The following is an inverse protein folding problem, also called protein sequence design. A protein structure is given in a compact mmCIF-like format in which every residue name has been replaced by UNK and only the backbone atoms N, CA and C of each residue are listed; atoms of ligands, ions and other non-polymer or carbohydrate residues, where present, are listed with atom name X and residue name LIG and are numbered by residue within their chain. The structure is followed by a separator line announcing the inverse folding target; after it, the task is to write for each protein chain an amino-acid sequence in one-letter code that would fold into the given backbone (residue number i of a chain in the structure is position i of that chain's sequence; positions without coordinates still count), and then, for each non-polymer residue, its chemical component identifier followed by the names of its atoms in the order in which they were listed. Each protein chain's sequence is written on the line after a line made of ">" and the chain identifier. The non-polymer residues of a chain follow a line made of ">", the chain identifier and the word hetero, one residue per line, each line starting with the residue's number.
data_IF_097757018202
#
_entry.id   IF_097757018202
#
_cell.length_a   1.000
_cell.length_b   1.000
_cell.length_c   1.000
_cell.angle_alpha   90.00
_cell.angle_beta   90.00
_cell.angle_gamma   90.00
#
_symmetry.space_group_name_H-M   'P 1'
#
loop_
_entity.id
_entity.type
_entity.pdbx_description
1 polymer ?
#
# COMPACT_ATOMS: atom_id res chain seq x y z
N UNK A 1 -19.48 -66.25 -55.51
CA UNK A 1 -20.22 -65.53 -55.17
C UNK A 1 -19.80 -65.68 -53.17
N UNK A 2 -19.00 -64.32 -53.24
CA UNK A 2 -18.84 -64.50 -51.74
C UNK A 2 -19.00 -63.10 -50.97
N UNK A 3 -19.95 -62.66 -50.26
CA UNK A 3 -20.31 -61.23 -49.84
C UNK A 3 -19.70 -61.49 -48.47
N UNK A 4 -18.84 -60.00 -48.53
CA UNK A 4 -18.18 -59.85 -47.22
C UNK A 4 -18.78 -58.71 -46.48
N UNK A 5 -19.38 -59.39 -45.32
CA UNK A 5 -19.85 -58.24 -44.59
C UNK A 5 -18.91 -57.37 -43.85
N UNK A 6 -18.69 -56.08 -44.00
CA UNK A 6 -18.02 -55.11 -43.22
C UNK A 6 -19.09 -54.70 -42.16
N UNK A 7 -18.45 -55.07 -40.80
CA UNK A 7 -18.85 -54.46 -39.64
C UNK A 7 -18.54 -52.92 -39.55
N UNK A 8 -19.06 -51.36 -39.34
CA UNK A 8 -18.04 -50.64 -38.68
C UNK A 8 -18.96 -50.71 -37.33
N UNK A 9 -17.95 -50.23 -36.84
CA UNK A 9 -17.72 -49.94 -35.30
C UNK A 9 -17.68 -48.37 -35.16
N UNK A 10 -18.94 -48.32 -34.58
CA UNK A 10 -19.13 -46.71 -34.28
C UNK A 10 -18.45 -46.55 -32.72
N UNK A 11 -17.42 -45.82 -32.59
CA UNK A 11 -16.70 -45.14 -31.70
C UNK A 11 -17.04 -44.19 -30.98
N UNK A 12 -17.99 -44.09 -30.05
CA UNK A 12 -18.21 -42.91 -29.11
C UNK A 12 -17.37 -42.44 -28.59
N UNK A 13 -16.56 -41.60 -28.80
CA UNK A 13 -15.23 -40.31 -28.35
C UNK A 13 -16.18 -39.82 -26.99
N UNK A 14 -16.90 -39.96 -25.72
CA UNK A 14 -16.90 -39.14 -24.51
C UNK A 14 -16.09 -38.17 -24.15
N UNK A 15 -16.20 -37.02 -24.80
CA UNK A 15 -15.28 -35.96 -24.20
C UNK A 15 -15.92 -35.27 -23.11
N UNK A 16 -15.08 -35.92 -21.92
CA UNK A 16 -15.33 -35.41 -20.86
C UNK A 16 -14.70 -33.88 -20.86
N UNK A 17 -15.19 -33.04 -20.76
CA UNK A 17 -15.19 -31.64 -20.55
C UNK A 17 -14.89 -31.20 -19.18
N UNK A 18 -13.77 -31.58 -18.96
CA UNK A 18 -13.96 -30.93 -17.58
C UNK A 18 -13.85 -28.92 -17.55
N UNK A 19 -14.89 -28.57 -17.08
CA UNK A 19 -15.29 -27.20 -16.67
C UNK A 19 -14.27 -27.14 -15.30
N UNK A 20 -12.64 -26.44 -15.69
CA UNK A 20 -12.13 -25.54 -14.47
C UNK A 20 -12.72 -24.56 -14.38
N UNK A 21 -13.27 -24.59 -13.22
CA UNK A 21 -13.59 -23.08 -12.49
C UNK A 21 -12.33 -22.70 -12.16
N UNK A 22 -12.45 -21.80 -13.13
CA UNK A 22 -11.29 -20.90 -12.55
C UNK A 22 -11.63 -20.06 -11.17
N UNK A 23 -11.07 -20.53 -10.00
CA UNK A 23 -11.27 -20.16 -8.53
C UNK A 23 -10.85 -18.58 -9.01
N UNK A 24 -11.80 -17.54 -9.06
CA UNK A 24 -11.17 -16.06 -9.01
C UNK A 24 -10.84 -15.76 -8.00
N UNK A 25 -9.35 -15.86 -7.35
CA UNK A 25 -8.18 -15.29 -6.11
C UNK A 25 -8.92 -13.86 -6.22
N UNK A 26 -9.82 -13.60 -5.10
CA UNK A 26 -10.43 -11.95 -4.71
C UNK A 26 -9.25 -11.28 -4.34
N UNK A 27 -8.98 -10.56 -5.20
CA UNK A 27 -7.30 -9.37 -5.04
C UNK A 27 -8.06 -8.96 -4.01
N UNK A 28 -6.70 -8.48 -2.87
CA UNK A 28 -6.84 -7.82 -1.71
C UNK A 28 -6.21 -6.31 -1.88
N UNK A 29 -7.72 -5.60 -1.90
CA UNK A 29 -7.54 -3.77 -1.98
C UNK A 29 -7.08 -3.52 -1.26
N UNK A 30 -5.68 -3.07 -1.19
CA UNK A 30 -5.45 -1.90 -0.15
C UNK A 30 -5.91 -0.46 0.06
N UNK A 31 -6.19 0.26 1.52
CA UNK A 31 -7.11 1.65 1.03
C UNK A 31 -6.96 2.07 2.87
N UNK A 32 -6.55 3.60 2.46
CA UNK A 32 -5.75 4.34 3.38
C UNK A 32 -7.09 5.05 4.60
N UNK A 33 -8.70 4.48 4.42
CA UNK A 33 -9.24 5.26 5.74
C UNK A 33 -9.85 3.66 6.22
N UNK A 34 -10.14 4.16 7.25
CA UNK A 34 -10.70 3.05 8.34
C UNK A 34 -12.39 2.95 8.32
N UNK A 35 -12.87 3.84 7.70
CA UNK A 35 -14.30 3.60 7.78
C UNK A 35 -14.69 4.32 5.83
N UNK A 36 -15.44 2.75 5.31
CA UNK A 36 -16.10 2.66 4.12
C UNK A 36 -17.05 1.73 3.60
N UNK A 37 -17.47 1.62 2.45
CA UNK A 37 -18.66 1.08 2.26
C UNK A 37 -19.11 -0.41 1.21
N UNK A 38 -19.29 -1.14 1.48
CA UNK A 38 -19.22 -2.30 0.89
C UNK A 38 -20.57 -2.60 0.00
N UNK A 39 -20.22 -2.13 -1.21
CA UNK A 39 -21.82 -2.77 -1.54
C UNK A 39 -22.07 -4.27 -1.92
N UNK A 40 -23.09 -4.84 -2.23
CA UNK A 40 -23.83 -5.84 -2.35
C UNK A 40 -24.67 -6.18 -3.39
N UNK A 41 -25.02 -6.61 -4.36
CA UNK A 41 -26.11 -7.34 -5.14
C UNK A 41 -26.70 -8.52 -4.75
N UNK A 42 -27.96 -8.12 -5.07
CA UNK A 42 -28.71 -9.66 -4.91
C UNK A 42 -28.82 -10.04 -6.46
N UNK A 43 -29.04 -11.50 -6.17
CA UNK A 43 -29.66 -11.99 -7.54
C UNK A 43 -30.79 -11.86 -8.23
N UNK A 44 -30.75 -11.17 -9.54
CA UNK A 44 -32.13 -11.27 -10.05
C UNK A 44 -32.72 -12.69 -10.30
N UNK A 45 -34.04 -12.45 -9.84
CA UNK A 45 -34.82 -13.34 -9.70
C UNK A 45 -34.65 -14.27 -8.17
N UNK A 46 -34.28 -13.97 -7.45
CA UNK A 46 -34.20 -14.45 -6.16
C UNK A 46 -35.22 -14.33 -4.96
N UNK A 47 -35.74 -15.49 -4.70
CA UNK A 47 -36.93 -15.21 -3.76
C UNK A 47 -36.85 -13.93 -2.69
N UNK A 48 -37.34 -12.86 -2.19
CA UNK A 48 -37.12 -12.30 -1.67
C UNK A 48 -36.66 -12.40 -0.05
N UNK A 49 -35.31 -11.91 0.11
CA UNK A 49 -35.01 -12.53 1.08
C UNK A 49 -34.86 -11.51 2.62
N UNK A 50 -35.02 -12.15 3.68
CA UNK A 50 -35.75 -11.36 5.00
C UNK A 50 -34.86 -10.45 5.52
N UNK A 51 -33.41 -10.41 5.13
CA UNK A 51 -32.75 -9.80 5.16
C UNK A 51 -31.02 -10.74 4.48
N UNK A 52 -30.12 -9.57 4.68
CA UNK A 52 -29.00 -9.47 4.23
C UNK A 52 -27.61 -9.12 5.20
N UNK A 53 -26.85 -10.24 5.89
CA UNK A 53 -26.36 -10.01 6.95
C UNK A 53 -24.61 -10.08 6.58
N UNK A 54 -23.82 -8.81 6.43
CA UNK A 54 -22.38 -8.90 6.94
C UNK A 54 -21.47 -9.52 7.77
N UNK A 55 -20.70 -10.45 7.20
CA UNK A 55 -19.91 -10.91 8.33
C UNK A 55 -18.22 -10.25 8.01
N UNK A 56 -17.76 -10.13 8.92
CA UNK A 56 -16.52 -9.87 8.96
C UNK A 56 -15.39 -10.56 9.57
N UNK A 57 -14.05 -11.24 9.21
CA UNK A 57 -12.85 -11.96 9.27
C UNK A 57 -11.71 -11.15 9.86
N UNK A 58 -10.86 -11.01 10.68
CA UNK A 58 -9.87 -10.26 11.07
C UNK A 58 -8.52 -11.52 11.30
N UNK A 59 -8.94 -12.63 10.83
CA UNK A 59 -7.51 -13.77 11.20
C UNK A 59 -7.88 -14.82 9.76
N UNK A 60 -7.67 -13.89 8.44
CA UNK A 60 -7.88 -14.73 7.19
C UNK A 60 -9.00 -15.77 6.85
N UNK A 61 -10.12 -15.41 7.74
CA UNK A 61 -11.09 -16.45 7.23
C UNK A 61 -11.08 -17.49 8.25
N UNK A 62 -10.96 -17.54 9.12
CA UNK A 62 -10.35 -18.23 10.39
C UNK A 62 -11.97 -18.54 11.46
N UNK A 63 -12.13 -16.96 11.54
CA UNK A 63 -13.26 -16.84 12.62
C UNK A 63 -14.16 -16.22 11.82
N UNK A 64 -15.20 -15.35 11.99
CA UNK A 64 -16.24 -14.62 11.15
C UNK A 64 -17.19 -14.06 12.10
N UNK A 65 -17.33 -12.70 12.49
CA UNK A 65 -18.18 -12.05 13.41
C UNK A 65 -19.10 -11.22 12.26
N UNK A 66 -20.59 -11.30 12.96
CA UNK A 66 -21.61 -10.62 12.24
C UNK A 66 -21.38 -8.88 12.33
N UNK A 67 -21.19 -8.42 11.41
CA UNK A 67 -20.80 -7.11 11.80
C UNK A 67 -22.41 -6.13 11.46
N UNK A 68 -23.18 -6.23 10.58
CA UNK A 68 -24.75 -5.52 10.49
C UNK A 68 -25.72 -6.89 9.65
N UNK A 69 -26.56 -6.51 9.98
CA UNK A 69 -27.64 -6.93 9.17
C UNK A 69 -29.02 -6.12 8.71
N UNK A 70 -28.90 -6.10 7.49
CA UNK A 70 -30.31 -5.18 6.88
C UNK A 70 -31.48 -5.86 6.14
N UNK A 71 -31.82 -5.18 6.04
CA UNK A 71 -33.01 -5.59 5.14
C UNK A 71 -32.70 -4.89 3.26
N UNK A 72 -33.50 -5.72 2.30
CA UNK A 72 -33.12 -5.59 0.99
C UNK A 72 -32.55 -4.13 0.16
N UNK A 73 -33.59 -3.00 1.02
CA UNK A 73 -33.58 -1.92 0.52
C UNK A 73 -32.21 -0.91 0.17
N UNK A 74 -31.11 -1.59 1.76
CA UNK A 74 -30.04 -0.22 1.36
C UNK A 74 -29.19 -0.86 0.09
N UNK A 75 -28.95 -2.26 -0.19
CA UNK A 75 -27.55 -2.43 -1.58
C UNK A 75 -26.27 -2.35 -1.10
N UNK A 76 -26.05 -1.85 0.35
CA UNK A 76 -24.71 -1.49 0.75
C UNK A 76 -24.41 -1.61 2.67
N UNK A 77 -23.26 -1.60 2.91
CA UNK A 77 -23.04 -2.31 4.84
C UNK A 77 -22.09 -0.59 4.65
N UNK A 78 -21.66 -0.35 6.12
CA UNK A 78 -20.89 0.68 6.24
C UNK A 78 -19.84 -0.16 7.58
N UNK A 79 -19.22 0.11 6.74
CA UNK A 79 -17.40 -0.48 8.00
C UNK A 79 -16.68 0.38 8.49
N UNK A 80 -16.21 0.13 10.10
CA UNK A 80 -15.08 0.57 10.39
C UNK A 80 -14.24 -0.15 11.19
N UNK A 81 -13.16 0.00 10.48
CA UNK A 81 -11.75 -0.83 11.16
C UNK A 81 -11.76 -0.01 12.31
N UNK A 82 -11.45 -1.04 13.01
CA UNK A 82 -10.71 -0.67 14.79
C UNK A 82 -9.33 -0.36 14.49
N UNK A 83 -8.82 -1.02 13.55
CA UNK A 83 -6.94 -0.65 13.28
C UNK A 83 -6.79 -1.14 11.76
N UNK A 84 -5.55 -0.68 11.91
CA UNK A 84 -5.25 -1.09 10.40
C UNK A 84 -4.57 -2.83 10.39
N UNK A 85 -5.05 -3.35 8.82
CA UNK A 85 -4.97 -5.08 8.77
C UNK A 85 -5.39 -5.12 7.95
N UNK A 86 -5.46 -6.90 8.00
CA UNK A 86 -6.29 -6.92 6.81
C UNK A 86 -8.15 -7.60 7.55
N UNK A 87 -8.74 -7.24 6.87
CA UNK A 87 -10.28 -7.29 6.92
C UNK A 87 -10.70 -8.14 5.67
N UNK A 88 -11.49 -9.54 5.55
CA UNK A 88 -12.31 -10.46 5.01
C UNK A 88 -13.72 -10.32 5.17
N UNK A 89 -14.67 -9.96 3.69
CA UNK A 89 -15.82 -10.07 3.85
C UNK A 89 -16.79 -10.75 3.60
N UNK A 90 -17.59 -11.45 3.82
CA UNK A 90 -18.62 -12.60 3.03
C UNK A 90 -19.98 -11.82 3.16
N UNK A 91 -20.84 -11.65 2.69
CA UNK A 91 -22.39 -11.41 2.40
C UNK A 91 -22.97 -12.69 2.75
N UNK A 92 -23.94 -12.77 4.07
CA UNK A 92 -25.48 -14.06 4.32
C UNK A 92 -26.25 -13.63 3.98
N UNK A 93 -26.99 -14.35 3.25
CA UNK A 93 -28.38 -13.91 2.50
C UNK A 93 -29.16 -14.76 2.90
N UNK A 94 -30.21 -14.22 4.31
CA UNK A 94 -31.50 -15.07 5.14
C UNK A 94 -32.37 -15.33 4.19
N UNK A 95 -33.11 -16.05 4.51
CA UNK A 95 -34.66 -16.60 3.21
C UNK A 95 -35.61 -16.99 4.67
N UNK A 96 -36.89 -16.99 4.26
CA UNK A 96 -38.39 -16.72 4.86
C UNK A 96 -38.28 -18.21 5.94
N UNK A 97 -38.49 -19.24 4.72
CA UNK A 97 -38.02 -20.61 5.32
C UNK A 97 -36.62 -21.25 5.96
N UNK A 98 -35.78 -19.79 6.82
CA UNK A 98 -34.78 -20.41 7.43
C UNK A 98 -33.31 -20.37 6.39
N UNK A 99 -33.58 -21.00 5.43
CA UNK A 99 -32.39 -21.16 4.08
C UNK A 99 -31.01 -19.84 4.46
N UNK A 100 -30.23 -20.03 4.70
CA UNK A 100 -28.88 -18.91 4.79
C UNK A 100 -27.89 -18.97 3.30
N UNK A 101 -27.40 -18.52 2.74
CA UNK A 101 -27.04 -18.51 1.55
C UNK A 101 -25.47 -17.78 1.51
N UNK A 102 -24.38 -17.81 1.66
CA UNK A 102 -23.84 -19.14 1.28
C UNK A 102 -23.81 -20.22 2.49
N UNK A 103 -23.81 -21.43 2.28
CA UNK A 103 -23.90 -22.47 3.36
C UNK A 103 -22.55 -22.58 4.17
N UNK A 104 -21.87 -22.00 3.70
CA UNK A 104 -20.40 -21.68 4.03
C UNK A 104 -19.74 -20.79 3.95
N UNK A 105 -19.10 -19.94 5.09
CA UNK A 105 -18.31 -18.73 4.57
C UNK A 105 -17.31 -18.71 3.78
N UNK A 106 -17.45 -17.54 2.76
CA UNK A 106 -16.40 -17.65 1.82
C UNK A 106 -15.87 -16.06 1.53
N UNK A 107 -14.56 -15.31 1.46
CA UNK A 107 -14.37 -14.07 1.28
C UNK A 107 -14.74 -13.65 -0.05
N UNK A 108 -15.47 -12.95 -0.50
CA UNK A 108 -15.98 -11.89 -1.48
C UNK A 108 -14.69 -10.90 -1.53
N UNK A 109 -15.07 -10.13 -0.67
CA UNK A 109 -14.23 -8.87 -0.44
C UNK A 109 -12.81 -9.21 0.58
N UNK A 110 -12.04 -8.76 0.15
CA UNK A 110 -10.51 -8.74 1.02
C UNK A 110 -10.02 -7.41 1.02
N UNK A 111 -10.03 -6.92 2.19
CA UNK A 111 -9.37 -5.33 1.73
C UNK A 111 -8.57 -5.18 3.45
N UNK A 112 -6.98 -4.24 2.75
CA UNK A 112 -6.00 -4.45 3.66
C UNK A 112 -6.11 -2.70 3.98
N UNK A 113 -6.25 -2.52 5.30
CA UNK A 113 -5.99 -1.18 6.03
C UNK A 113 -4.82 -0.52 6.47
N UNK A 114 -4.66 0.44 5.69
CA UNK A 114 -3.31 1.11 5.88
C UNK A 114 -3.58 2.36 6.17
N UNK A 115 -3.19 2.96 7.11
CA UNK A 115 -3.86 4.90 7.24
C UNK A 115 -2.56 5.17 7.94
N UNK A 116 -1.23 4.51 7.58
CA UNK A 116 0.13 4.66 7.79
C UNK A 116 0.95 5.23 6.84
N UNK A 117 1.31 6.18 6.47
CA UNK A 117 2.15 7.18 5.61
C UNK A 117 3.31 6.58 5.62
N UNK A 118 4.08 6.30 3.97
CA UNK A 118 5.86 6.38 3.98
C UNK A 118 6.60 7.31 4.99
N UNK A 119 7.39 6.72 4.79
CA UNK A 119 8.59 7.62 5.42
C UNK A 119 9.45 7.89 4.59
N UNK A 120 10.72 9.03 4.70
CA UNK A 120 11.60 9.52 3.72
C UNK A 120 12.75 9.89 3.81
N UNK A 121 13.72 9.51 3.43
CA UNK A 121 15.30 10.29 4.02
C UNK A 121 15.82 10.89 2.52
N UNK A 122 16.15 11.80 2.80
CA UNK A 122 16.71 12.48 1.75
C UNK A 122 17.96 13.45 1.51
N UNK A 123 18.83 12.86 1.03
CA UNK A 123 20.40 13.24 1.57
C UNK A 123 20.71 13.94 0.14
N UNK A 124 20.83 15.04 -0.02
CA UNK A 124 21.30 15.68 -0.79
C UNK A 124 22.70 16.54 -0.95
N UNK A 125 23.76 16.48 -1.65
CA UNK A 125 25.47 16.89 -1.62
C UNK A 125 25.22 18.31 -2.83
N UNK A 126 25.87 18.78 -2.73
CA UNK A 126 26.12 20.15 -3.73
C UNK A 126 27.66 19.98 -3.79
N UNK A 127 28.15 19.81 -5.13
CA UNK A 127 29.67 19.95 -5.24
C UNK A 127 30.26 20.92 -5.52
N UNK A 128 31.46 21.88 -5.39
CA UNK A 128 31.51 23.25 -5.75
C UNK A 128 31.94 23.29 -6.84
N UNK A 129 31.78 22.45 -7.67
CA UNK A 129 31.52 22.79 -9.22
C UNK A 129 29.70 22.61 -9.48
N UNK A 130 28.79 22.79 -8.96
CA UNK A 130 27.23 23.20 -9.05
C UNK A 130 26.77 21.56 -9.21
N UNK A 131 27.08 20.51 -9.38
CA UNK A 131 26.71 19.42 -9.26
C UNK A 131 26.02 18.72 -8.48
N UNK A 132 24.38 18.47 -8.00
CA UNK A 132 23.75 17.80 -7.42
C UNK A 132 23.97 16.69 -7.33
N UNK A 133 24.08 15.24 -6.41
CA UNK A 133 23.68 14.55 -6.33
C UNK A 133 22.74 13.88 -5.12
N UNK A 134 21.99 13.33 -4.95
CA UNK A 134 21.01 12.94 -4.02
C UNK A 134 20.80 11.41 -4.15
N UNK A 135 21.14 10.90 -3.14
CA UNK A 135 20.02 9.68 -2.70
C UNK A 135 19.12 9.85 -1.74
N UNK A 136 17.68 9.11 -2.32
CA UNK A 136 16.61 9.16 -1.84
C UNK A 136 16.09 7.85 -1.05
N UNK A 137 15.96 7.59 0.15
CA UNK A 137 14.76 6.27 0.54
C UNK A 137 13.74 6.25 0.97
N UNK A 138 12.75 5.81 0.69
CA UNK A 138 11.59 5.32 1.80
C UNK A 138 10.95 4.12 2.01
N UNK A 139 10.48 4.01 2.97
CA UNK A 139 9.99 2.91 3.66
C UNK A 139 8.85 3.09 4.28
N UNK A 140 8.32 1.78 3.83
CA UNK A 140 6.69 1.25 4.36
C UNK A 140 6.51 0.18 4.19
N UNK A 141 5.77 -0.94 4.84
CA UNK A 141 5.23 -1.87 4.44
C UNK A 141 4.49 -2.28 2.96
N UNK A 142 4.13 -1.70 2.82
CA UNK A 142 3.45 -1.39 1.24
C UNK A 142 3.73 -0.86 -0.19
N UNK A 143 5.06 -0.10 0.01
CA UNK A 143 5.47 0.79 -0.84
C UNK A 143 5.38 0.43 -2.22
N UNK A 144 4.42 1.41 -3.36
CA UNK A 144 4.35 1.11 -4.36
C UNK A 144 5.44 1.37 -5.47
N UNK A 145 5.63 0.23 -6.01
CA UNK A 145 7.17 0.25 -6.77
C UNK A 145 7.13 1.38 -7.67
N UNK A 146 6.27 2.36 -8.24
CA UNK A 146 6.38 3.44 -8.79
C UNK A 146 5.86 4.49 -8.07
N UNK A 147 5.87 4.75 -6.86
CA UNK A 147 5.65 5.30 -5.28
C UNK A 147 6.79 6.69 -4.74
N UNK A 148 7.64 6.10 -5.92
CA UNK A 148 8.89 7.26 -5.12
C UNK A 148 9.05 8.27 -6.13
N UNK A 149 9.21 9.61 -5.82
CA UNK A 149 9.64 10.63 -7.07
C UNK A 149 10.40 11.57 -6.43
N UNK A 150 11.42 12.16 -7.33
CA UNK A 150 11.93 13.35 -7.51
C UNK A 150 11.79 14.49 -8.42
N UNK A 151 11.94 15.64 -7.29
CA UNK A 151 11.52 16.99 -8.28
C UNK A 151 11.75 18.00 -7.57
N UNK A 152 12.59 18.92 -8.83
CA UNK A 152 12.93 19.96 -8.05
C UNK A 152 12.46 21.76 -9.07
N UNK A 153 12.96 22.74 -8.55
CA UNK A 153 12.52 23.93 -8.69
C UNK A 153 13.84 24.79 -8.86
N UNK A 154 13.73 25.36 -9.42
CA UNK A 154 14.64 27.04 -9.74
C UNK A 154 14.66 27.76 -8.81
N UNK A 155 14.40 28.07 -7.52
CA UNK A 155 13.57 28.97 -6.82
C UNK A 155 12.07 29.34 -6.13
N UNK A 156 11.86 29.93 -5.77
CA UNK A 156 10.43 29.63 -4.77
C UNK A 156 9.40 29.87 -5.65
N UNK A 157 9.64 30.26 -6.98
CA UNK A 157 8.13 30.68 -7.76
C UNK A 157 7.98 29.68 -8.89
N UNK A 158 8.64 28.65 -8.94
CA UNK A 158 9.23 28.35 -10.29
C UNK A 158 8.39 26.52 -10.25
N UNK A 159 7.65 25.87 -11.27
CA UNK A 159 7.04 24.80 -11.31
C UNK A 159 8.30 23.91 -10.66
N UNK A 160 7.87 22.93 -9.92
CA UNK A 160 8.30 21.54 -9.27
C UNK A 160 8.51 20.50 -11.31
N UNK A 161 9.65 20.07 -11.48
CA UNK A 161 10.17 19.59 -12.62
C UNK A 161 10.42 17.96 -12.42
N UNK A 162 10.49 16.99 -12.75
CA UNK A 162 10.84 15.34 -12.21
C UNK A 162 12.31 15.70 -12.49
N UNK A 163 12.85 15.23 -11.72
CA UNK A 163 14.35 15.15 -11.74
C UNK A 163 15.01 13.96 -12.54
N UNK A 164 15.67 14.06 -13.22
CA UNK A 164 16.22 12.58 -14.18
C UNK A 164 16.65 11.44 -13.27
N UNK A 165 16.76 10.75 -12.81
CA UNK A 165 17.12 8.97 -11.98
C UNK A 165 18.67 8.49 -12.83
N UNK A 166 19.39 8.38 -11.82
CA UNK A 166 20.63 7.84 -12.73
C UNK A 166 19.94 6.24 -12.94
N UNK A 167 19.12 5.70 -12.38
CA UNK A 167 18.48 4.25 -13.06
C UNK A 167 17.01 4.19 -12.40
N UNK A 168 16.53 2.96 -12.79
CA UNK A 168 15.33 2.64 -12.29
C UNK A 168 15.13 2.72 -10.14
N UNK A 169 14.20 3.33 -10.30
CA UNK A 169 13.82 2.89 -8.89
C UNK A 169 13.91 1.31 -7.73
N UNK A 170 14.93 1.27 -7.22
CA UNK A 170 15.49 0.26 -6.96
C UNK A 170 14.43 -0.48 -5.65
N UNK A 171 14.18 -1.45 -5.65
CA UNK A 171 13.80 -2.53 -4.12
C UNK A 171 15.09 -2.50 -3.80
N UNK A 172 15.65 -2.17 -2.56
CA UNK A 172 16.76 -2.51 -1.57
C UNK A 172 16.78 -3.82 -0.48
N UNK A 173 15.19 -3.56 -0.32
CA UNK A 173 14.53 -4.33 1.25
C UNK A 173 13.33 -4.71 0.98
N UNK A 174 12.85 -5.18 1.25
CA UNK A 174 11.12 -5.55 1.80
C UNK A 174 10.69 -4.23 2.35
N UNK A 175 10.26 -3.61 1.95
CA UNK A 175 9.36 -2.32 2.31
C UNK A 175 10.82 -1.08 1.89
N UNK A 176 11.74 -1.08 1.41
CA UNK A 176 12.48 -0.03 1.24
C UNK A 176 12.72 0.05 -0.42
N UNK A 177 12.26 1.62 -0.67
CA UNK A 177 12.60 1.85 -2.06
C UNK A 177 13.88 2.66 -2.06
N UNK A 178 14.55 2.68 -2.86
CA UNK A 178 15.78 3.63 -3.38
C UNK A 178 16.15 4.24 -4.49
N UNK A 179 16.30 5.71 -4.61
CA UNK A 179 16.68 5.70 -6.17
C UNK A 179 18.10 7.23 -5.53
N UNK A 180 18.70 7.46 -6.82
CA UNK A 180 19.40 8.39 -6.74
C UNK A 180 19.47 9.15 -8.11
N UNK A 181 20.23 10.12 -8.08
CA UNK A 181 20.03 11.42 -9.01
C UNK A 181 21.21 11.93 -8.77
N UNK A 182 21.93 12.12 -9.98
CA UNK A 182 23.16 13.20 -10.24
C UNK A 182 23.29 13.86 -11.84
N UNK A 183 23.36 15.51 -11.29
CA UNK A 183 23.00 16.44 -12.23
C UNK A 183 23.23 17.96 -11.98
N UNK A 184 23.67 18.44 -12.70
CA UNK A 184 24.11 19.68 -12.96
C UNK A 184 22.77 20.68 -13.62
N UNK A 185 22.19 21.17 -12.28
CA UNK A 185 21.04 21.86 -12.90
C UNK A 185 20.97 23.54 -14.00
N UNK A 186 20.61 23.42 -15.39
CA UNK A 186 20.74 24.56 -15.73
C UNK A 186 19.93 25.88 -15.59
N UNK A 187 20.09 26.34 -14.48
CA UNK A 187 19.64 28.17 -13.66
C UNK A 187 21.00 28.43 -13.13
N UNK A 188 20.37 29.91 -13.37
CA UNK A 188 21.08 30.88 -12.84
C UNK A 188 20.75 31.45 -11.45
N UNK A 189 19.77 30.94 -11.17
CA UNK A 189 19.62 30.81 -9.27
C UNK A 189 20.40 30.02 -8.61
N UNK A 190 20.83 30.79 -7.86
CA UNK A 190 21.19 30.08 -6.39
C UNK A 190 20.74 29.55 -5.68
N UNK A 191 19.35 29.52 -5.77
CA UNK A 191 18.26 28.49 -4.65
C UNK A 191 17.72 27.33 -5.64
N UNK A 192 17.89 26.26 -5.19
CA UNK A 192 17.66 25.08 -5.75
C UNK A 192 16.31 24.07 -4.85
N UNK A 193 14.78 24.20 -4.84
CA UNK A 193 14.35 23.33 -4.28
C UNK A 193 13.99 21.61 -4.81
N UNK A 194 14.17 21.18 -3.72
CA UNK A 194 14.21 19.89 -4.02
C UNK A 194 12.90 19.07 -3.22
N UNK A 195 11.82 18.18 -3.60
CA UNK A 195 10.36 17.65 -3.58
C UNK A 195 10.76 16.15 -3.83
N UNK A 196 10.92 15.40 -2.06
CA UNK A 196 10.65 13.78 -2.77
C UNK A 196 9.43 13.67 -2.31
N UNK A 197 8.56 12.88 -3.08
CA UNK A 197 7.67 11.87 -2.40
C UNK A 197 7.39 10.38 -2.88
N UNK A 198 7.17 9.90 -1.72
CA UNK A 198 6.66 8.75 -1.28
C UNK A 198 5.19 7.95 -1.44
N UNK A 199 4.69 7.43 -2.01
CA UNK A 199 3.11 6.88 -2.28
C UNK A 199 2.96 5.26 -1.94
N UNK A 200 2.39 4.75 -1.12
CA UNK A 200 2.47 3.83 -0.93
C UNK A 200 1.16 3.25 -1.60
N UNK A 201 0.89 1.41 -1.36
CA UNK A 201 -0.28 1.11 -1.96
C UNK A 201 -1.48 1.42 -1.74
N UNK A 202 -2.28 1.76 -0.38
CA UNK A 202 -3.32 1.95 0.19
C UNK A 202 -3.48 3.64 -0.46
N UNK A 203 -2.49 4.48 -0.83
CA UNK A 203 -2.58 5.86 -1.16
C UNK A 203 -2.24 6.76 -0.42
N UNK A 204 -1.47 6.93 1.06
CA UNK A 204 -0.97 7.43 1.88
C UNK A 204 0.05 7.84 1.54
N UNK A 205 0.29 8.97 1.68
CA UNK A 205 1.49 9.69 0.70
C UNK A 205 2.42 10.76 1.87
N UNK A 206 3.72 10.86 1.24
CA UNK A 206 4.69 11.50 2.60
C UNK A 206 5.71 12.36 1.06
N UNK A 207 5.39 13.45 1.84
CA UNK A 207 6.10 14.90 1.14
C UNK A 207 7.12 15.45 1.62
N UNK A 208 8.84 15.50 1.36
CA UNK A 208 9.74 16.23 1.94
C UNK A 208 10.12 17.40 1.35
N UNK A 209 10.71 18.38 1.62
CA UNK A 209 11.23 19.26 1.15
C UNK A 209 13.10 19.53 1.05
N UNK A 210 13.61 19.87 0.30
CA UNK A 210 15.09 20.10 0.80
C UNK A 210 15.38 21.60 0.09
N UNK A 211 15.70 22.70 0.80
CA UNK A 211 16.68 23.86 -0.08
C UNK A 211 18.30 23.65 -0.15
N UNK A 212 18.53 23.49 -1.29
CA UNK A 212 19.90 23.82 -1.64
C UNK A 212 20.40 24.95 -2.31
N UNK A 213 21.46 25.38 -1.80
CA UNK A 213 22.04 26.60 -2.02
C UNK A 213 23.23 26.29 -2.81
N UNK A 214 23.27 26.48 -4.30
CA UNK A 214 24.35 26.29 -5.52
C UNK A 214 25.42 27.52 -5.77
N UNK A 215 26.47 27.14 -5.90
CA UNK A 215 27.79 28.22 -5.98
C UNK A 215 27.19 28.96 -7.07
N UNK A 216 28.28 30.06 -7.23
CA UNK A 216 27.52 31.02 -8.52
C UNK A 216 28.04 30.55 -9.78
N UNK A 217 27.32 30.97 -10.92
CA UNK A 217 27.71 30.55 -12.05
C UNK A 217 28.91 30.29 -12.86
N UNK A 218 29.68 31.63 -12.33
CA UNK A 218 30.79 31.80 -12.62
C UNK A 218 31.96 30.51 -12.32
N UNK A 219 31.41 29.90 -11.26
CA UNK A 219 32.10 28.72 -10.32
C UNK A 219 31.64 27.13 -10.97
N UNK A 220 30.87 27.01 -11.87
CA UNK A 220 29.91 26.17 -12.04
C UNK A 220 30.75 25.34 -13.42
N UNK A 221 31.59 24.19 -13.07
CA UNK A 221 32.65 24.02 -14.01
C UNK A 221 31.50 22.68 -15.16
N UNK A 222 31.73 22.79 -16.03
CA UNK A 222 30.90 21.84 -17.25
C UNK A 222 32.14 20.15 -16.63
N UNK A 223 30.95 19.10 -17.09
CA UNK A 223 30.90 17.76 -16.47
C UNK A 223 32.71 17.61 -16.75
N UNK A 224 33.58 16.91 -16.58
CA UNK A 224 34.27 16.61 -17.54
C UNK A 224 34.15 15.58 -18.45
N UNK A 225 35.53 15.30 -19.21
CA UNK A 225 34.78 14.56 -20.65
C UNK A 225 34.80 13.24 -20.49
N UNK A 226 34.23 12.67 -19.47
CA UNK A 226 33.56 11.62 -19.28
C UNK A 226 32.44 11.46 -19.22
N UNK A 227 31.86 12.81 -18.63
CA UNK A 227 30.23 13.21 -18.23
C UNK A 227 30.22 13.07 -16.48
N UNK A 228 31.22 12.88 -16.11
CA UNK A 228 31.07 12.69 -14.29
C UNK A 228 31.24 14.41 -13.98
N UNK A 229 30.64 14.51 -13.39
CA UNK A 229 30.65 16.07 -12.37
C UNK A 229 30.50 14.70 -11.22
N UNK A 230 31.41 13.87 -11.17
CA UNK A 230 31.45 13.07 -9.66
C UNK A 230 31.48 14.35 -8.23
N UNK A 231 29.89 14.20 -7.37
CA UNK A 231 30.33 13.55 -6.17
C UNK A 231 30.10 12.27 -5.70
N UNK A 232 31.32 11.96 -5.26
CA UNK A 232 31.34 10.29 -4.92
C UNK A 232 30.08 9.88 -4.15
N UNK A 233 29.52 8.77 -4.06
CA UNK A 233 28.50 8.13 -3.25
C UNK A 233 29.09 7.58 -2.41
N UNK A 234 28.82 7.70 -0.96
CA UNK A 234 29.05 7.26 -0.42
C UNK A 234 29.08 5.84 -0.22
N UNK A 235 30.26 4.89 0.05
CA UNK A 235 30.38 3.69 -0.62
C UNK A 235 29.25 2.38 0.11
N UNK A 236 28.80 1.71 -0.78
CA UNK A 236 27.55 1.10 -0.21
C UNK A 236 27.80 0.03 1.56
N UNK A 237 29.18 0.45 1.80
CA UNK A 237 29.38 -0.38 3.23
C UNK A 237 29.59 0.86 4.49
N UNK A 238 29.14 2.18 4.27
CA UNK A 238 29.07 2.73 5.94
C UNK A 238 27.35 1.90 6.44
N UNK A 239 27.35 1.30 7.30
CA UNK A 239 26.61 1.50 8.25
C UNK A 239 25.36 2.51 8.19
N UNK A 240 24.32 2.70 7.62
CA UNK A 240 23.56 3.69 8.27
C UNK A 240 23.26 3.74 9.60
N UNK A 241 23.68 4.51 10.23
CA UNK A 241 23.77 4.77 12.09
C UNK A 241 21.94 4.24 12.32
N UNK A 242 21.28 3.52 12.95
CA UNK A 242 20.01 3.65 13.28
C UNK A 242 19.36 4.58 13.80
N UNK A 243 18.03 5.25 12.98
CA UNK A 243 17.68 6.22 13.58
C UNK A 243 17.51 5.78 15.30
N UNK A 244 17.59 7.79 16.07
CA UNK A 244 18.28 7.12 16.84
C UNK A 244 16.11 7.48 17.35
N UNK A 245 15.99 5.99 18.36
CA UNK A 245 14.82 5.67 18.31
C UNK A 245 14.46 6.65 19.33
N UNK A 246 13.25 7.84 19.27
CA UNK A 246 12.59 8.52 20.18
C UNK A 246 12.18 8.06 21.37
N UNK A 247 12.98 7.81 22.62
CA UNK A 247 12.56 6.91 23.51
C UNK A 247 11.19 8.04 24.05
N UNK A 248 9.76 7.13 23.93
CA UNK A 248 8.57 7.55 24.25
C UNK A 248 8.47 7.70 25.79
N UNK A 249 8.91 9.39 26.44
CA UNK A 249 8.95 9.37 27.92
C UNK A 249 8.01 8.68 28.50
N UNK A 250 8.36 7.82 29.35
CA UNK A 250 8.20 6.44 30.23
C UNK A 250 7.26 7.82 31.28
N UNK A 251 5.65 7.65 30.87
CA UNK A 251 4.54 8.39 31.60
C UNK A 251 4.58 7.27 32.83
N UNK A 252 5.26 7.71 33.92
CA UNK A 252 5.11 7.37 35.57
C UNK A 252 3.78 7.18 35.72
N UNK A 253 2.75 6.61 35.84
CA UNK A 253 1.59 6.82 36.33
C UNK A 253 1.81 6.94 37.76
N UNK A 254 0.78 8.27 38.38
CA UNK A 254 1.16 8.18 39.60
C UNK A 254 0.12 7.44 40.45
N UNK A 255 0.99 6.99 41.47
CA UNK A 255 -0.12 5.58 42.10
C UNK A 255 -0.89 6.00 43.41
N UNK A 256 -2.07 6.01 42.49
CA UNK A 256 -3.51 5.61 43.34
C UNK A 256 -3.68 4.96 44.36
N UNK A 257 -2.99 5.18 45.72
CA UNK A 257 -3.28 4.44 46.93
C UNK A 257 -4.40 4.18 47.21
N UNK A 258 -5.19 3.10 47.06
CA UNK A 258 -6.29 3.12 47.97
C UNK A 258 -6.47 2.98 49.21
N UNK A 259 -7.56 3.78 49.69
CA UNK A 259 -7.83 4.35 51.62
C UNK A 259 -7.61 2.54 51.93
N UNK A 260 -7.84 3.19 53.01
CA UNK A 260 -7.99 1.46 53.84
C UNK A 260 -8.88 1.39 54.07
N UNK A 261 -10.10 -0.04 54.33
CA UNK A 261 -11.07 -0.18 54.58
C UNK A 261 -11.88 0.45 55.97
N UNK A 262 -13.06 1.12 56.09
CA UNK A 262 -13.18 1.60 57.20
C UNK A 262 -14.02 0.02 58.25
N UNK A 263 -13.49 0.15 59.68
CA UNK A 263 -14.06 -0.70 60.26
C UNK A 263 -15.55 -0.07 60.44
N UNK A 264 -16.57 -1.18 60.64
CA UNK A 264 -17.74 -1.29 60.61
C UNK A 264 -17.43 -1.05 62.65
N UNK A 265 -18.73 -0.02 63.21
CA UNK A 265 -18.42 -0.31 64.76
C UNK A 265 -19.22 -1.56 65.32
N UNK A 266 -19.62 -1.91 66.59
CA UNK A 266 -19.76 -2.83 67.00
C UNK A 266 -21.84 -2.83 66.99
#
# INVERSE_FOLDING_TARGET
>A
MRTSLVRSACAIVLALATAVQAQQATTEVSIRYRQFTIPFKLPENTISPVSVQLHVSSDKGTTWQLVDAIDQASGKFQFRAEQDGSYWFCSLTVFADGRKLPATFKPEIKVHVDTTPPTIQLIPQVSPGGWISIECRANDQELSPNGLRLESSAGDKQAFLPVQLDGPVQLVAPGSLLCRANWQPATSSRLLLIRAIAVDKAGNSKTIHKRLFLPPVSLRRPPDENGRGSVPWPADNEPVAPLPQTELPSISRPGTALPPPEESPP
#
